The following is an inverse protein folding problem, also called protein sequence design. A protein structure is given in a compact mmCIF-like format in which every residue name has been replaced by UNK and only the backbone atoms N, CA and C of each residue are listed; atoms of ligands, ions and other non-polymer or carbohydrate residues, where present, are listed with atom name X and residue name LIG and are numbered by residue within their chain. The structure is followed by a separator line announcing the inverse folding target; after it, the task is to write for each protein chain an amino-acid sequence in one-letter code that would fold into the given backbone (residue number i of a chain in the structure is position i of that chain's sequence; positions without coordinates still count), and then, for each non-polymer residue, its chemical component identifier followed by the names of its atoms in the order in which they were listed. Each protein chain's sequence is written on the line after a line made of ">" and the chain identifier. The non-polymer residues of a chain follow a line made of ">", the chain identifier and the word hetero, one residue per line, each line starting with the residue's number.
data_IF_800916026102
#
_entry.id   IF_800916026102
#
_cell.length_a   1.000
_cell.length_b   1.000
_cell.length_c   1.000
_cell.angle_alpha   90.00
_cell.angle_beta   90.00
_cell.angle_gamma   90.00
#
_symmetry.space_group_name_H-M   'P 1'
#
loop_
_entity.id
_entity.type
_entity.pdbx_description
1 polymer ?
#
# COMPACT_ATOMS: atom_id res chain seq x y z
N UNK A 1 1.93 -20.43 -15.29
CA UNK A 1 0.79 -19.46 -15.81
C UNK A 1 1.31 -18.48 -14.97
N UNK A 2 2.02 -17.33 -15.64
CA UNK A 2 2.38 -16.19 -14.67
C UNK A 2 0.92 -15.40 -14.03
N UNK A 3 0.93 -15.42 -12.51
CA UNK A 3 0.12 -14.72 -11.91
C UNK A 3 -0.07 -13.49 -12.75
N UNK A 4 -1.08 -12.57 -13.34
CA UNK A 4 -1.67 -11.28 -13.68
C UNK A 4 -1.34 -10.55 -12.51
N UNK A 5 -0.51 -9.54 -11.97
CA UNK A 5 -0.96 -8.72 -11.02
C UNK A 5 -2.29 -8.03 -10.70
N UNK A 6 -2.66 -7.77 -10.04
CA UNK A 6 -4.33 -7.21 -10.08
C UNK A 6 -4.35 -6.64 -8.90
N UNK A 7 -5.18 -5.08 -8.98
CA UNK A 7 -5.90 -5.19 -7.49
C UNK A 7 -7.61 -4.74 -7.97
N UNK A 8 -8.42 -5.82 -6.84
CA UNK A 8 -9.55 -5.77 -7.13
C UNK A 8 -9.92 -5.07 -5.78
N UNK A 9 -11.28 -4.30 -6.00
CA UNK A 9 -11.73 -3.12 -4.98
C UNK A 9 -13.16 -3.83 -4.56
N UNK A 10 -13.78 -3.43 -3.26
CA UNK A 10 -15.29 -3.64 -3.14
C UNK A 10 -15.06 -2.57 -1.89
N UNK A 11 -16.59 -1.91 -1.57
CA UNK A 11 -17.22 -0.87 -0.93
C UNK A 11 -17.87 -1.69 -0.12
N UNK A 12 -17.97 -1.50 1.28
CA UNK A 12 -18.76 -1.88 2.15
C UNK A 12 -19.71 -1.56 3.30
N UNK A 13 -20.15 -1.72 3.84
CA UNK A 13 -20.18 -0.93 5.13
C UNK A 13 -19.24 -0.76 6.14
N UNK A 14 -18.88 0.52 6.05
CA UNK A 14 -17.68 1.14 7.11
C UNK A 14 -16.19 0.57 7.23
N UNK A 15 -16.30 0.10 5.79
CA UNK A 15 -14.68 -0.25 5.21
C UNK A 15 -14.77 -0.28 3.87
N UNK A 16 -13.91 -0.09 2.81
CA UNK A 16 -13.37 -0.72 1.63
C UNK A 16 -12.26 -1.80 1.80
N UNK A 17 -12.49 -3.27 0.65
CA UNK A 17 -11.10 -3.66 1.26
C UNK A 17 -11.11 -3.44 -0.38
N UNK A 18 -9.35 -3.90 -0.71
CA UNK A 18 -8.50 -3.72 -1.73
C UNK A 18 -7.50 -5.12 -1.63
N UNK A 19 -8.13 -6.24 -3.08
CA UNK A 19 -7.22 -6.99 -2.70
C UNK A 19 -6.17 -6.69 -3.70
N UNK A 20 -4.96 -7.24 -3.17
CA UNK A 20 -3.50 -7.49 -4.21
C UNK A 20 -3.04 -9.05 -4.05
N UNK A 21 -3.65 -9.19 -5.76
CA UNK A 21 -2.90 -10.27 -6.15
C UNK A 21 -1.79 -10.42 -6.81
N UNK A 22 -0.85 -11.55 -7.16
CA UNK A 22 0.71 -11.55 -7.58
C UNK A 22 1.52 -10.84 -6.52
N UNK A 23 2.28 -10.15 -7.47
CA UNK A 23 3.88 -9.18 -6.45
C UNK A 23 2.67 -7.99 -6.16
N UNK A 24 3.17 -7.45 -4.69
CA UNK A 24 3.05 -6.14 -4.22
C UNK A 24 4.14 -5.46 -4.50
N UNK A 25 4.35 -4.61 -5.69
CA UNK A 25 5.63 -4.15 -6.20
C UNK A 25 5.38 -2.49 -6.36
N UNK A 26 6.31 -1.89 -6.91
CA UNK A 26 6.49 -1.13 -7.68
C UNK A 26 5.55 -0.32 -8.95
N UNK A 27 5.39 -1.74 -9.39
CA UNK A 27 4.51 -1.31 -10.73
C UNK A 27 3.24 -1.49 -10.54
N UNK A 28 2.61 -1.89 -9.42
CA UNK A 28 1.34 -1.92 -8.84
C UNK A 28 0.78 -1.35 -7.82
N UNK A 29 1.97 -0.74 -6.78
CA UNK A 29 1.77 -0.14 -5.90
C UNK A 29 1.07 1.48 -6.68
N UNK A 30 1.16 2.17 -7.41
CA UNK A 30 0.93 3.49 -8.15
C UNK A 30 -1.22 2.95 -8.42
N UNK A 31 -1.15 1.68 -9.04
CA UNK A 31 -2.97 1.46 -8.86
C UNK A 31 -3.64 1.65 -7.36
N UNK A 32 -2.76 0.88 -6.26
CA UNK A 32 -3.29 1.17 -5.23
C UNK A 32 -3.48 1.71 -4.40
N UNK A 33 -2.64 3.24 -5.08
CA UNK A 33 -2.18 4.20 -4.50
C UNK A 33 -3.76 5.24 -4.99
N UNK A 34 -3.85 4.93 -6.02
CA UNK A 34 -5.13 5.67 -6.75
C UNK A 34 -6.32 5.12 -6.17
N UNK A 35 -6.43 3.74 -6.60
CA UNK A 35 -7.75 3.18 -5.51
C UNK A 35 -8.05 3.78 -4.01
N UNK A 36 -7.00 3.62 -3.23
CA UNK A 36 -6.90 3.95 -1.59
C UNK A 36 -7.25 5.48 -1.57
N UNK A 37 -6.51 6.48 -2.73
CA UNK A 37 -6.68 7.87 -2.27
C UNK A 37 -8.43 8.03 -3.27
N UNK A 38 -8.91 7.23 -3.61
CA UNK A 38 -10.00 7.82 -4.37
C UNK A 38 -10.90 7.15 -3.08
N UNK A 39 -10.35 6.60 -2.71
CA UNK A 39 -12.06 5.51 -1.50
C UNK A 39 -11.80 6.74 -0.18
N UNK A 40 -10.29 7.08 0.02
CA UNK A 40 -9.87 8.18 1.49
C UNK A 40 -10.17 9.13 1.28
N UNK A 41 -10.78 9.67 -0.13
CA UNK A 41 -11.49 11.09 -0.26
C UNK A 41 -12.81 10.94 -0.85
N UNK A 42 -13.35 9.83 -0.99
CA UNK A 42 -15.01 9.22 -1.02
C UNK A 42 -15.48 9.41 0.83
N UNK A 43 -14.40 9.74 1.53
CA UNK A 43 -14.85 9.76 3.35
C UNK A 43 -14.19 7.99 3.59
N UNK A 44 -13.93 7.10 3.14
CA UNK A 44 -13.46 6.23 4.04
C UNK A 44 -12.60 6.23 4.56
N UNK A 45 -12.63 5.72 6.07
CA UNK A 45 -11.65 5.68 7.31
C UNK A 45 -11.30 3.82 7.26
N UNK A 46 -11.61 3.46 6.94
CA UNK A 46 -10.74 2.01 7.13
C UNK A 46 -11.00 1.21 6.13
N UNK A 47 -9.50 1.24 5.48
CA UNK A 47 -9.16 -0.06 4.65
C UNK A 47 -8.94 -0.87 4.91
N UNK A 48 -8.99 -1.82 4.16
CA UNK A 48 -8.74 -3.49 4.47
C UNK A 48 -7.70 -3.59 3.04
N UNK A 49 -6.21 -4.30 3.33
CA UNK A 49 -5.69 -4.80 2.19
C UNK A 49 -5.73 -6.34 2.46
N UNK A 50 -6.41 -7.12 1.38
CA UNK A 50 -6.13 -8.43 1.76
C UNK A 50 -5.14 -8.99 0.37
N UNK A 51 -3.95 -9.38 1.61
CA UNK A 51 -2.53 -9.97 0.74
C UNK A 51 -2.70 -11.57 0.65
N UNK A 52 -3.79 -12.13 0.70
CA UNK A 52 -3.42 -13.50 0.57
C UNK A 52 -3.19 -13.74 -0.74
N UNK A 53 -3.66 -13.31 -1.38
CA UNK A 53 -2.86 -13.84 -3.12
C UNK A 53 -2.02 -12.47 -3.59
N UNK A 54 -1.21 -11.94 -2.18
CA UNK A 54 0.14 -11.32 -2.94
C UNK A 54 1.33 -12.26 -2.30
N UNK A 55 1.82 -13.22 -3.24
CA UNK A 55 2.79 -13.91 -3.35
C UNK A 55 4.09 -12.99 -2.46
N UNK A 56 4.51 -11.34 -2.22
CA UNK A 56 5.73 -10.58 -1.65
C UNK A 56 5.28 -9.79 -2.08
N UNK A 57 6.05 -8.72 -1.28
CA UNK A 57 5.70 -7.24 -1.50
C UNK A 57 7.40 -7.01 -1.79
N UNK A 58 7.74 -5.60 -2.60
CA UNK A 58 9.16 -4.93 -2.40
C UNK A 58 8.63 -3.68 -1.39
N UNK A 59 9.67 -2.85 -0.97
CA UNK A 59 9.38 -1.77 -0.17
C UNK A 59 8.49 -0.23 -0.55
N UNK A 60 8.84 -0.35 -2.21
CA UNK A 60 8.14 0.76 -2.60
C UNK A 60 6.62 0.49 -2.40
N UNK A 61 5.87 -0.89 -2.51
CA UNK A 61 4.79 -1.45 -1.67
C UNK A 61 4.52 -1.67 -0.19
N UNK A 62 5.20 -1.69 0.36
CA UNK A 62 5.19 -1.86 1.97
C UNK A 62 5.28 -0.20 2.12
N UNK A 63 5.79 0.84 1.72
CA UNK A 63 5.89 2.32 1.80
C UNK A 63 4.58 3.21 1.32
N UNK A 64 3.74 2.49 0.75
CA UNK A 64 2.92 2.47 0.23
C UNK A 64 1.37 2.25 1.05
N UNK A 65 1.84 1.08 1.96
CA UNK A 65 1.04 0.82 2.99
C UNK A 65 1.24 1.77 4.44
N UNK A 66 2.34 1.96 4.48
CA UNK A 66 2.75 2.96 5.60
C UNK A 66 2.12 4.56 5.13
N UNK A 67 2.08 4.77 4.02
CA UNK A 67 1.97 5.79 3.93
C UNK A 67 0.02 6.25 3.71
N UNK A 68 -0.18 5.45 3.91
CA UNK A 68 -1.90 5.12 3.81
C UNK A 68 -2.01 5.65 5.39
N UNK A 69 -1.90 4.62 6.37
CA UNK A 69 -1.80 4.34 7.80
C UNK A 69 -1.59 6.13 8.13
N UNK A 70 -0.53 6.74 7.83
CA UNK A 70 0.27 8.22 8.30
C UNK A 70 -1.27 9.07 7.58
N UNK A 71 -2.11 9.14 6.55
CA UNK A 71 -3.06 9.61 5.86
C UNK A 71 -4.31 9.69 6.41
N UNK A 72 -4.71 8.12 7.47
CA UNK A 72 -6.18 7.67 7.68
C UNK A 72 -5.79 8.95 9.22
N UNK A 73 -4.47 8.81 9.75
CA UNK A 73 -4.19 8.92 11.44
C UNK A 73 -4.17 10.65 11.58
N UNK A 74 -4.00 11.18 10.41
CA UNK A 74 -4.09 12.72 10.12
C UNK A 74 -5.45 13.40 10.19
N UNK A 75 -6.69 12.36 9.64
CA UNK A 75 -8.18 12.43 9.44
C UNK A 75 -8.80 12.41 11.01
N UNK A 76 -7.47 12.21 11.92
CA UNK A 76 -8.43 12.31 13.31
C UNK A 76 -9.69 11.26 13.83
N UNK A 77 -10.05 10.35 13.08
CA UNK A 77 -11.29 9.69 13.51
C UNK A 77 -10.99 8.11 13.67
N UNK A 78 -11.75 7.61 14.15
CA UNK A 78 -11.06 6.07 14.47
C UNK A 78 -11.47 5.62 12.97
N UNK A 79 -10.99 4.62 12.54
CA UNK A 79 -10.25 4.05 11.45
C UNK A 79 -8.58 3.65 11.39
N UNK A 80 -8.61 3.15 10.20
CA UNK A 80 -6.92 2.79 9.30
C UNK A 80 -6.68 1.63 8.49
N UNK A 81 -5.35 1.41 8.64
CA UNK A 81 -5.41 0.37 7.55
C UNK A 81 -4.92 -1.23 8.49
N UNK A 82 -6.19 -1.79 8.04
CA UNK A 82 -6.19 -3.35 8.41
C UNK A 82 -5.86 -4.18 7.46
N UNK A 83 -5.04 -5.28 7.43
CA UNK A 83 -4.18 -6.49 6.28
C UNK A 83 -4.87 -7.25 6.79
N UNK A 84 -5.01 -8.59 5.71
CA UNK A 84 -6.16 -9.65 5.86
C UNK A 84 -4.96 -10.13 4.94
N UNK A 85 -5.01 -11.68 5.47
CA UNK A 85 -4.52 -12.87 5.00
C UNK A 85 -3.19 -12.45 4.45
N UNK A 86 -1.99 -11.78 5.74
CA UNK A 86 -1.04 -11.43 5.35
C UNK A 86 -0.55 -13.18 6.01
N UNK A 87 0.06 -13.90 4.61
CA UNK A 87 0.55 -15.33 4.29
C UNK A 87 2.03 -14.83 5.46
N UNK A 88 2.96 -15.90 5.93
CA UNK A 88 4.15 -15.92 6.95
C UNK A 88 4.79 -14.99 6.07
N UNK A 89 5.58 -14.86 5.07
CA UNK A 89 6.01 -14.27 4.33
C UNK A 89 5.96 -12.61 4.36
N UNK A 90 5.07 -12.25 4.29
CA UNK A 90 4.25 -11.09 4.04
C UNK A 90 4.44 -10.51 5.25
N UNK A 91 3.76 -11.03 6.32
CA UNK A 91 3.54 -10.63 7.24
C UNK A 91 5.22 -10.38 8.21
N UNK A 92 6.07 -11.47 8.24
CA UNK A 92 6.85 -10.72 8.61
C UNK A 92 7.79 -9.71 7.67
N UNK A 93 7.59 -9.66 6.47
CA UNK A 93 8.38 -8.57 5.68
C UNK A 93 7.67 -7.07 6.31
N UNK A 94 6.85 -7.29 7.11
CA UNK A 94 5.79 -5.88 7.58
C UNK A 94 6.72 -5.75 8.86
N UNK A 95 6.67 -6.73 9.67
CA UNK A 95 6.80 -6.66 10.91
C UNK A 95 8.80 -6.30 10.96
N UNK A 96 9.20 -6.85 10.03
CA UNK A 96 11.22 -6.33 10.06
C UNK A 96 10.83 -4.79 9.95
N UNK A 97 10.15 -4.20 9.21
CA UNK A 97 10.13 -2.72 9.20
C UNK A 97 9.10 -2.09 10.15
N UNK A 98 8.60 -2.78 11.07
CA UNK A 98 7.89 -2.33 12.22
C UNK A 98 6.75 -1.45 12.09
N UNK A 99 6.00 -2.30 10.66
CA UNK A 99 4.70 -1.64 10.52
C UNK A 99 4.02 -2.25 10.67
N UNK A 100 3.70 -3.28 11.78
CA UNK A 100 2.61 -4.01 12.62
C UNK A 100 2.42 -2.93 13.48
N UNK A 101 3.37 -1.65 13.80
CA UNK A 101 2.54 -0.67 14.75
C UNK A 101 2.07 0.35 14.22
N UNK A 102 1.84 0.17 12.81
CA UNK A 102 1.16 1.35 12.03
C UNK A 102 -0.40 0.66 10.90
N UNK A 103 -0.24 -0.71 10.94
CA UNK A 103 -1.26 -1.37 10.34
C UNK A 103 -1.84 -2.61 11.37
N UNK A 104 -2.89 -2.92 11.09
CA UNK A 104 -3.21 -3.64 12.19
C UNK A 104 -3.20 -5.12 10.96
N UNK A 105 -2.51 -6.05 11.74
CA UNK A 105 -2.12 -7.46 10.42
C UNK A 105 -3.57 -8.20 11.36
N UNK A 106 -4.27 -8.28 10.61
CA UNK A 106 -5.42 -9.82 10.86
C UNK A 106 -5.79 -9.50 12.12
N UNK A 107 -6.59 -8.62 12.54
CA UNK A 107 -7.12 -8.08 13.72
C UNK A 107 -8.18 -8.95 13.83
N UNK A 108 -8.63 -9.44 15.19
CA UNK A 108 -9.34 -10.51 15.91
C UNK A 108 -11.09 -9.43 15.90
N UNK A 109 -10.82 -8.54 16.28
CA UNK A 109 -12.02 -7.89 15.99
C UNK A 109 -12.52 -6.69 14.80
N UNK A 110 -12.15 -7.06 13.86
CA UNK A 110 -12.79 -6.71 12.45
C UNK A 110 -13.75 -7.29 12.10
N UNK A 111 -14.48 -6.08 11.95
CA UNK A 111 -16.10 -6.04 11.44
C UNK A 111 -15.87 -6.94 10.06
N UNK A 112 -14.95 -7.05 9.26
CA UNK A 112 -15.06 -8.08 8.08
C UNK A 112 -14.64 -10.11 8.44
N UNK A 113 -14.34 -9.89 9.44
CA UNK A 113 -14.20 -11.16 10.11
C UNK A 113 -15.38 -12.23 10.19
N UNK A 114 -15.35 -13.56 9.47
CA UNK A 114 -16.56 -14.69 8.96
C UNK A 114 -16.89 -14.39 7.95
N UNK A 115 -16.63 -13.39 7.12
CA UNK A 115 -17.18 -12.60 5.80
C UNK A 115 -16.35 -12.65 4.97
N UNK A 116 -14.98 -12.64 4.71
CA UNK A 116 -13.85 -12.86 3.81
C UNK A 116 -14.48 -13.42 2.58
N UNK A 117 -14.90 -14.88 2.45
CA UNK A 117 -15.63 -15.42 1.14
C UNK A 117 -16.48 -14.54 0.43
N UNK A 118 -17.52 -14.19 0.91
CA UNK A 118 -18.66 -12.98 0.78
C UNK A 118 -17.99 -12.06 0.38
N UNK A 119 -17.28 -11.08 0.95
CA UNK A 119 -16.44 -9.79 0.57
C UNK A 119 -15.39 -10.08 -0.63
N UNK A 120 -14.96 -11.43 -0.49
CA UNK A 120 -14.04 -11.59 -2.14
C UNK A 120 -15.16 -11.86 -3.93
N UNK A 121 -16.08 -12.78 -3.25
CA UNK A 121 -16.99 -12.70 -4.14
C UNK A 121 -17.16 -11.34 -4.72
N UNK A 122 -17.04 -10.14 -3.91
CA UNK A 122 -17.94 -9.38 -4.44
C UNK A 122 -16.80 -8.13 -4.95
N UNK A 123 -15.64 -8.54 -5.39
CA UNK A 123 -14.64 -7.21 -5.64
C UNK A 123 -14.79 -7.68 -7.06
N UNK A 124 -14.41 -6.20 -7.26
CA UNK A 124 -14.18 -6.21 -9.02
C UNK A 124 -12.64 -5.49 -9.42
N UNK A 125 -12.61 -5.43 -10.62
CA UNK A 125 -10.79 -4.87 -11.00
C UNK A 125 -10.60 -3.65 -11.23
N UNK A 126 -9.92 -2.77 -10.31
CA UNK A 126 -9.90 -1.42 -10.12
C UNK A 126 -8.98 -1.04 -11.21
N UNK A 127 -10.09 -0.44 -12.59
CA UNK A 127 -9.57 0.25 -13.53
C UNK A 127 -8.73 1.09 -13.28
N UNK A 128 -7.41 1.32 -13.12
CA UNK A 128 -7.03 2.75 -13.17
C UNK A 128 -7.09 3.52 -14.14
N UNK A 129 -7.43 4.58 -14.05
CA UNK A 129 -7.62 5.97 -15.35
C UNK A 129 -6.41 6.16 -15.74
N UNK A 130 -5.37 6.23 -15.61
CA UNK A 130 -3.93 6.28 -16.65
C UNK A 130 -2.71 5.05 -16.00
N UNK A 131 -1.95 4.92 -16.90
CA UNK A 131 -0.91 4.44 -16.40
C UNK A 131 0.58 5.89 -15.74
N UNK A 132 0.99 5.91 -14.69
CA UNK A 132 1.86 6.90 -14.34
C UNK A 132 2.99 6.91 -15.24
N UNK A 133 3.89 7.96 -15.79
CA UNK A 133 4.70 7.82 -16.41
C UNK A 133 6.04 7.79 -15.75
N UNK A 134 6.99 7.94 -16.64
CA UNK A 134 8.30 7.43 -15.86
C UNK A 134 8.77 8.35 -14.81
N UNK A 135 8.41 9.61 -14.96
CA UNK A 135 8.85 10.72 -13.64
C UNK A 135 7.78 10.77 -12.54
N UNK A 136 6.69 10.09 -13.29
CA UNK A 136 5.47 10.12 -11.70
C UNK A 136 5.77 8.58 -10.95
N UNK A 137 6.28 7.68 -11.88
CA UNK A 137 6.87 6.47 -11.34
C UNK A 137 7.84 6.40 -10.66
N UNK A 138 9.26 7.21 -10.95
CA UNK A 138 10.46 7.38 -9.97
C UNK A 138 10.13 8.12 -8.75
N UNK A 139 9.32 9.59 -8.56
CA UNK A 139 8.28 9.75 -7.92
C UNK A 139 7.67 9.00 -6.52
N UNK A 140 6.68 8.34 -7.07
CA UNK A 140 6.18 7.57 -6.47
C UNK A 140 7.27 6.73 -5.74
N UNK A 141 8.23 5.85 -6.35
CA UNK A 141 9.19 4.75 -5.47
C UNK A 141 9.93 5.95 -4.43
N UNK A 142 10.53 7.01 -5.03
CA UNK A 142 10.93 7.80 -4.06
C UNK A 142 10.21 8.34 -2.50
N UNK A 143 8.96 8.54 -2.60
CA UNK A 143 7.97 9.00 -1.54
C UNK A 143 7.44 7.50 -1.14
N UNK A 144 7.39 6.62 -1.12
CA UNK A 144 7.45 5.39 -1.29
C UNK A 144 8.60 5.11 -0.04
N UNK A 145 9.90 5.20 -0.01
CA UNK A 145 10.78 5.28 1.25
C UNK A 145 11.21 6.23 1.33
N UNK A 146 10.71 7.54 1.04
CA UNK A 146 10.79 8.28 2.73
C UNK A 146 10.01 7.96 3.47
N UNK A 147 8.66 7.53 2.87
CA UNK A 147 7.60 7.06 4.37
C UNK A 147 8.30 6.22 4.92
N UNK A 148 8.49 5.24 4.52
CA UNK A 148 9.44 3.90 5.13
C UNK A 148 10.34 4.56 6.32
N UNK A 149 11.28 5.40 5.72
CA UNK A 149 12.45 5.96 6.67
C UNK A 149 11.87 6.92 7.25
N UNK A 150 10.89 7.82 7.30
CA UNK A 150 10.13 8.50 8.87
C UNK A 150 9.26 7.03 9.62
N UNK A 151 9.02 6.19 8.82
CA UNK A 151 8.45 5.21 10.24
C UNK A 151 9.41 5.10 12.00
N UNK A 152 10.60 4.82 11.53
CA UNK A 152 11.71 4.82 12.95
C UNK A 152 13.17 5.32 12.57
N UNK A 153 13.98 5.60 13.60
CA UNK A 153 15.17 5.67 13.11
C UNK A 153 16.15 4.71 12.40
N UNK A 154 15.76 3.34 12.67
CA UNK A 154 16.27 1.77 12.21
C UNK A 154 16.32 2.45 10.57
N UNK A 155 14.73 2.24 10.07
CA UNK A 155 14.43 2.78 8.62
C UNK A 155 14.93 3.85 8.38
N UNK A 156 14.93 4.69 8.97
CA UNK A 156 15.71 6.06 8.43
C UNK A 156 17.01 5.86 8.01
N UNK A 157 17.84 5.02 9.03
CA UNK A 157 19.26 4.39 8.50
C UNK A 157 19.32 3.45 7.46
N UNK A 158 18.55 2.63 7.48
CA UNK A 158 18.33 1.33 6.54
C UNK A 158 17.76 1.84 5.31
N UNK A 159 17.18 2.94 5.18
CA UNK A 159 16.77 3.33 3.63
C UNK A 159 17.60 4.67 3.19
N UNK A 160 18.49 5.49 4.17
CA UNK A 160 19.42 6.45 3.78
C UNK A 160 19.41 6.59 2.57
N UNK A 161 20.33 5.25 1.94
CA UNK A 161 21.40 5.38 0.59
C UNK A 161 20.18 5.38 -0.54
N UNK A 162 19.24 4.54 -0.35
CA UNK A 162 18.19 4.24 -1.76
C UNK A 162 17.88 5.39 -1.32
N UNK A 163 17.05 6.41 -0.60
CA UNK A 163 16.64 7.53 -0.61
C UNK A 163 17.15 8.90 -1.54
N UNK A 164 18.77 8.35 -1.32
CA UNK A 164 19.13 9.62 -1.19
C UNK A 164 19.84 9.41 -3.13
N UNK A 165 19.85 7.82 -3.74
CA UNK A 165 20.35 7.92 -4.84
C UNK A 165 19.08 8.45 -5.77
N UNK A 166 17.57 7.52 -5.02
CA UNK A 166 16.24 8.32 -5.97
C UNK A 166 15.95 9.62 -5.86
N UNK A 167 16.53 10.79 -4.75
CA UNK A 167 16.80 11.96 -4.93
C UNK A 167 17.08 12.71 -6.21
N UNK A 168 18.44 11.73 -5.85
CA UNK A 168 19.45 12.77 -7.50
C UNK A 168 19.04 12.65 -8.77
N UNK A 169 18.56 10.61 -8.75
CA UNK A 169 17.48 10.37 -9.86
C UNK A 169 16.61 11.32 -10.12
N UNK A 170 15.34 11.47 -9.40
CA UNK A 170 14.09 12.37 -9.51
C UNK A 170 14.65 13.81 -10.11
N UNK A 171 15.43 14.42 -9.40
CA UNK A 171 16.17 15.76 -9.55
C UNK A 171 16.56 15.99 -11.11
N UNK A 172 17.32 14.75 -11.28
CA UNK A 172 17.96 14.71 -12.95
C UNK A 172 17.01 14.96 -13.79
N UNK A 173 15.91 13.75 -13.35
CA UNK A 173 15.02 13.65 -14.74
C UNK A 173 14.22 14.82 -14.82
N UNK A 174 13.38 15.50 -13.64
CA UNK A 174 13.25 16.56 -13.76
C UNK A 174 13.64 17.98 -14.43
N UNK A 175 15.34 17.95 -14.56
CA UNK A 175 16.13 19.02 -14.75
C UNK A 175 15.90 18.53 -16.61
N UNK A 176 15.97 17.36 -16.88
CA UNK A 176 15.59 16.99 -18.62
C UNK A 176 14.31 17.02 -18.97
N UNK A 177 13.18 17.15 -18.47
CA UNK A 177 12.31 17.60 -19.12
C UNK A 177 11.63 19.03 -18.66
N UNK A 178 12.27 19.76 -18.42
CA UNK A 178 12.72 21.29 -19.00
C UNK A 178 13.38 21.67 -19.99
#
# INVERSE_FOLDING_TARGET
>A
MSSENAILVGVFGGFTWIRCEGKGSFVISPVLKECADARIAAGERCLVVDLEACTGMDSTFMGQLASFSARLSKLGRPGGVQIAGAGERNRGSLEDLGLDCLLDIDPLTAIWRGRVAEVRSALEPYQSGRLPGMQERAKHILEAHKTLAATSEDNARKFAGVVGILEKEVAENERKAD
#
